data_IF_041277700009
#
_entry.id   IF_041277700009
#
_cell.length_a   1.000
_cell.length_b   1.000
_cell.length_c   1.000
_cell.angle_alpha   90.00
_cell.angle_beta   90.00
_cell.angle_gamma   90.00
#
_symmetry.space_group_name_H-M   'P 1'
#
loop_
_entity.id
_entity.type
_entity.pdbx_description
1 polymer ?
#
# COMPACT_ATOMS: atom_id res chain seq x y z
N UNK A 1 42.50 -44.17 31.50
CA UNK A 1 42.70 -44.49 30.23
C UNK A 1 42.75 -43.63 29.16
N UNK A 2 43.28 -42.32 28.96
CA UNK A 2 43.23 -41.53 27.89
C UNK A 2 43.42 -41.62 26.78
N UNK A 3 42.98 -40.36 25.83
CA UNK A 3 42.33 -40.45 24.50
C UNK A 3 43.23 -40.41 23.43
N UNK A 4 42.56 -40.68 22.37
CA UNK A 4 43.27 -41.12 21.09
C UNK A 4 43.83 -39.49 20.23
N UNK A 5 44.80 -39.30 19.79
CA UNK A 5 45.29 -38.17 18.79
C UNK A 5 44.53 -38.12 17.46
N UNK A 6 44.77 -36.79 17.22
CA UNK A 6 45.15 -36.37 16.07
C UNK A 6 45.83 -35.17 15.54
N UNK A 7 47.47 -35.81 14.69
CA UNK A 7 48.33 -35.35 14.11
C UNK A 7 48.74 -34.23 13.30
N UNK A 8 48.46 -32.71 13.16
CA UNK A 8 49.45 -31.94 12.41
C UNK A 8 50.32 -32.51 11.48
N UNK A 9 50.27 -32.33 10.11
CA UNK A 9 51.35 -32.28 9.11
C UNK A 9 50.87 -31.53 8.19
N UNK A 10 51.91 -30.68 8.37
CA UNK A 10 52.23 -29.79 6.40
C UNK A 10 52.89 -30.90 5.63
N UNK A 11 52.62 -29.98 4.20
CA UNK A 11 53.59 -31.33 3.25
C UNK A 11 53.24 -29.72 2.04
N UNK A 12 54.64 -29.07 1.33
CA UNK A 12 54.95 -28.81 0.54
C UNK A 12 55.77 -29.58 -0.41
N UNK A 13 55.89 -29.39 -1.71
CA UNK A 13 56.73 -29.12 -2.94
C UNK A 13 56.30 -30.97 -3.74
N UNK A 14 55.61 -30.51 -4.92
CA UNK A 14 56.71 -30.77 -6.11
C UNK A 14 57.55 -31.16 -6.76
N UNK A 15 57.21 -32.16 -7.83
CA UNK A 15 58.13 -32.13 -9.02
C UNK A 15 57.20 -33.40 -10.12
N UNK A 16 57.17 -32.39 -11.37
CA UNK A 16 57.51 -33.27 -12.49
C UNK A 16 57.04 -34.44 -13.13
N UNK A 17 56.14 -34.80 -14.15
CA UNK A 17 56.56 -34.66 -16.00
C UNK A 17 55.35 -35.31 -16.63
N UNK A 18 54.76 -34.40 -17.42
CA UNK A 18 54.76 -34.47 -18.98
C UNK A 18 54.17 -35.58 -19.82
N UNK A 19 53.25 -34.74 -20.47
CA UNK A 19 52.84 -34.99 -21.87
C UNK A 19 51.85 -34.62 -22.54
N UNK A 20 51.82 -33.48 -23.40
CA UNK A 20 51.88 -33.13 -24.83
C UNK A 20 50.27 -33.15 -25.29
N UNK A 21 49.89 -32.38 -25.64
CA UNK A 21 49.12 -31.45 -27.29
C UNK A 21 48.69 -30.06 -27.15
N UNK A 22 49.64 -29.62 -27.88
CA UNK A 22 49.08 -28.01 -28.70
C UNK A 22 47.77 -27.99 -29.21
N UNK A 23 47.95 -26.86 -29.68
CA UNK A 23 47.93 -25.54 -29.93
C UNK A 23 46.34 -25.31 -30.19
N UNK A 24 45.91 -23.51 -30.15
CA UNK A 24 46.03 -22.78 -30.64
C UNK A 24 45.84 -21.23 -29.86
N UNK A 25 46.65 -20.36 -30.45
CA UNK A 25 46.31 -18.73 -29.84
C UNK A 25 46.15 -18.15 -30.43
N UNK A 26 44.78 -17.15 -30.38
CA UNK A 26 44.69 -15.61 -30.60
C UNK A 26 43.94 -14.43 -29.68
N UNK A 27 44.28 -13.59 -29.35
CA UNK A 27 43.75 -12.85 -28.95
C UNK A 27 44.25 -12.15 -27.44
N UNK A 28 44.92 -11.71 -26.95
CA UNK A 28 45.39 -10.74 -26.03
C UNK A 28 45.24 -9.49 -26.87
N UNK A 29 44.36 -8.43 -26.05
CA UNK A 29 44.99 -6.68 -26.41
C UNK A 29 45.06 -6.08 -25.24
N UNK A 30 46.40 -5.28 -25.63
CA UNK A 30 46.63 -4.27 -24.32
C UNK A 30 46.40 -2.81 -24.39
N UNK A 31 46.58 -2.78 -22.98
CA UNK A 31 46.33 -1.25 -22.70
C UNK A 31 46.88 -0.21 -23.59
N UNK A 32 45.86 1.02 -22.93
CA UNK A 32 46.15 2.64 -22.68
C UNK A 32 46.35 3.05 -25.21
N UNK A 33 45.19 3.67 -24.86
CA UNK A 33 45.51 5.11 -26.05
C UNK A 33 44.73 6.34 -25.13
N UNK A 34 45.10 6.99 -25.21
CA UNK A 34 44.65 8.66 -24.52
C UNK A 34 44.28 9.62 -24.69
N UNK A 35 43.62 9.85 -24.34
CA UNK A 35 42.74 11.38 -24.26
C UNK A 35 42.66 12.49 -25.44
N UNK A 36 41.29 13.35 -24.84
CA UNK A 36 40.89 14.70 -24.64
C UNK A 36 39.66 15.04 -25.96
N UNK A 37 38.94 15.93 -25.88
CA UNK A 37 38.35 16.43 -24.84
C UNK A 37 37.22 17.29 -25.04
N UNK A 38 36.31 17.70 -24.34
CA UNK A 38 35.01 18.58 -24.94
C UNK A 38 33.31 18.17 -24.06
N UNK A 39 33.21 18.78 -22.81
CA UNK A 39 32.89 19.73 -22.27
C UNK A 39 31.22 19.32 -23.18
N UNK A 40 30.14 19.46 -21.65
CA UNK A 40 28.80 20.10 -22.16
C UNK A 40 27.71 18.95 -21.04
N UNK A 41 26.79 19.08 -20.52
CA UNK A 41 25.81 20.53 -19.60
C UNK A 41 25.27 19.78 -19.09
N UNK A 42 25.47 20.85 -17.61
CA UNK A 42 23.91 19.97 -16.84
C UNK A 42 22.49 19.40 -17.20
N UNK A 43 22.09 18.16 -16.72
CA UNK A 43 20.89 17.34 -16.71
C UNK A 43 20.08 18.18 -16.20
N UNK A 44 19.15 19.21 -16.90
CA UNK A 44 17.62 20.39 -16.37
C UNK A 44 17.09 19.07 -17.34
N UNK A 45 15.67 19.32 -16.17
CA UNK A 45 14.67 18.38 -16.17
C UNK A 45 13.56 19.14 -17.16
N UNK A 46 13.24 18.48 -18.37
CA UNK A 46 12.68 19.86 -19.64
C UNK A 46 11.20 18.83 -18.73
N UNK A 47 9.99 20.42 -19.10
CA UNK A 47 8.89 20.05 -18.95
C UNK A 47 7.86 19.79 -20.47
N UNK A 48 8.41 19.65 -21.16
CA UNK A 48 7.56 19.37 -22.28
C UNK A 48 7.86 17.99 -22.47
N UNK A 49 8.09 17.04 -22.16
CA UNK A 49 7.77 15.85 -21.89
C UNK A 49 6.51 15.53 -21.04
N UNK A 50 6.09 15.79 -20.30
CA UNK A 50 4.96 15.56 -19.33
C UNK A 50 3.74 16.17 -19.44
N UNK A 51 3.73 17.57 -20.63
CA UNK A 51 2.77 18.06 -21.13
C UNK A 51 2.00 17.33 -22.52
N UNK A 52 3.02 16.12 -22.78
CA UNK A 52 1.98 15.21 -23.98
C UNK A 52 1.80 14.10 -23.59
N UNK A 53 2.29 13.71 -21.97
CA UNK A 53 1.74 12.57 -21.04
C UNK A 53 -0.03 13.17 -20.90
N UNK A 54 0.03 14.31 -20.27
CA UNK A 54 -1.00 14.69 -19.74
C UNK A 54 -1.95 15.11 -20.86
N UNK A 55 -2.20 15.80 -21.96
CA UNK A 55 -2.90 15.85 -22.67
C UNK A 55 -3.47 14.47 -23.46
N UNK A 56 -2.62 13.48 -23.02
CA UNK A 56 -3.72 12.27 -23.92
C UNK A 56 -4.63 11.41 -22.57
N UNK A 57 -4.39 11.74 -22.02
CA UNK A 57 -5.75 11.77 -20.35
C UNK A 57 -6.57 12.48 -20.41
N UNK A 58 -6.21 13.95 -21.23
CA UNK A 58 -7.69 14.55 -20.85
C UNK A 58 -8.73 14.47 -22.32
N UNK A 59 -8.23 13.91 -23.01
CA UNK A 59 -8.67 13.52 -24.75
C UNK A 59 -9.62 12.40 -24.45
N UNK A 60 -9.27 11.40 -23.30
CA UNK A 60 -10.24 10.41 -23.21
C UNK A 60 -11.65 10.90 -22.36
N UNK A 61 -11.13 11.83 -21.54
CA UNK A 61 -12.53 12.18 -20.68
C UNK A 61 -13.55 13.38 -21.92
N UNK A 62 -12.77 14.04 -22.86
CA UNK A 62 -13.66 14.91 -23.42
C UNK A 62 -14.40 14.03 -24.54
N UNK A 63 -14.34 12.87 -25.03
CA UNK A 63 -14.98 12.51 -25.75
C UNK A 63 -16.28 11.79 -25.44
N UNK A 64 -16.61 11.45 -24.03
CA UNK A 64 -17.63 11.24 -23.19
C UNK A 64 -19.08 11.87 -22.95
N UNK A 65 -18.44 13.24 -23.59
CA UNK A 65 -19.84 14.72 -23.11
C UNK A 65 -20.50 15.02 -24.13
N UNK A 66 -20.48 14.46 -25.78
CA UNK A 66 -21.38 15.35 -26.19
C UNK A 66 -21.61 14.94 -27.86
N UNK A 67 -22.23 14.09 -27.69
CA UNK A 67 -23.26 13.51 -29.47
C UNK A 67 -24.70 13.25 -29.65
N UNK A 68 -25.13 14.36 -29.36
CA UNK A 68 -27.11 13.90 -30.18
C UNK A 68 -27.45 14.66 -31.28
N UNK A 69 -27.78 13.87 -32.04
CA UNK A 69 -27.67 14.37 -33.56
C UNK A 69 -27.11 14.11 -34.71
N UNK A 70 -27.90 13.28 -35.66
CA UNK A 70 -27.93 13.20 -37.05
C UNK A 70 -26.97 13.81 -37.75
N UNK A 71 -26.76 12.25 -38.74
CA UNK A 71 -27.06 11.97 -40.02
C UNK A 71 -27.51 10.88 -40.68
N UNK A 72 -27.99 10.13 -41.35
CA UNK A 72 -28.58 8.67 -41.91
C UNK A 72 -27.20 8.00 -42.98
N UNK A 73 -27.22 6.87 -43.13
CA UNK A 73 -26.80 6.10 -44.27
C UNK A 73 -26.54 4.90 -43.67
N UNK A 74 -27.73 4.00 -44.28
CA UNK A 74 -27.44 2.51 -44.11
C UNK A 74 -26.39 1.77 -44.46
N UNK A 75 -25.81 0.54 -43.66
CA UNK A 75 -25.87 -0.59 -43.80
C UNK A 75 -25.45 -1.76 -42.53
N UNK A 76 -26.25 -2.68 -42.16
CA UNK A 76 -26.14 -3.71 -41.52
C UNK A 76 -24.62 -4.47 -40.99
N UNK A 77 -24.83 -4.23 -39.45
CA UNK A 77 -24.13 -5.25 -38.80
C UNK A 77 -25.36 -4.98 -37.42
N UNK A 78 -25.84 -6.25 -37.31
CA UNK A 78 -26.71 -6.74 -36.45
C UNK A 78 -25.83 -7.71 -35.34
N UNK A 79 -26.25 -7.90 -34.10
CA UNK A 79 -25.77 -8.31 -32.98
C UNK A 79 -24.43 -7.66 -32.30
N UNK A 80 -24.60 -7.39 -30.85
CA UNK A 80 -25.83 -7.44 -30.02
C UNK A 80 -25.96 -6.22 -29.01
N UNK A 81 -26.84 -5.79 -29.03
CA UNK A 81 -27.39 -4.70 -27.72
C UNK A 81 -27.81 -5.47 -26.90
N UNK A 82 -27.24 -6.13 -25.81
CA UNK A 82 -27.68 -6.86 -24.34
C UNK A 82 -28.82 -5.87 -23.64
N UNK A 83 -29.90 -7.02 -23.91
CA UNK A 83 -30.95 -6.44 -23.41
C UNK A 83 -30.82 -6.65 -22.32
N UNK A 84 -31.73 -5.18 -21.67
CA UNK A 84 -31.88 -4.43 -20.76
C UNK A 84 -32.16 -5.03 -18.91
N UNK A 85 -32.21 -6.51 -18.56
CA UNK A 85 -32.63 -7.29 -17.72
C UNK A 85 -31.19 -7.19 -16.46
N UNK A 86 -31.70 -6.39 -15.55
CA UNK A 86 -31.22 -6.51 -14.26
C UNK A 86 -30.15 -8.08 -14.11
N UNK A 87 -28.50 -8.12 -14.42
CA UNK A 87 -27.66 -8.86 -13.67
C UNK A 87 -27.82 -9.32 -12.88
N UNK A 88 -28.40 -10.81 -12.22
CA UNK A 88 -28.64 -11.51 -11.25
C UNK A 88 -28.05 -10.92 -9.77
N UNK A 89 -28.08 -10.89 -9.48
CA UNK A 89 -28.19 -10.86 -7.58
C UNK A 89 -27.78 -12.10 -7.23
N UNK A 90 -25.94 -12.06 -6.71
CA UNK A 90 -25.25 -12.88 -5.35
C UNK A 90 -25.48 -12.36 -4.18
N UNK A 91 -25.49 -13.17 -3.50
CA UNK A 91 -25.64 -13.14 -1.94
C UNK A 91 -23.92 -13.66 -1.56
N UNK A 92 -23.07 -12.44 -0.66
CA UNK A 92 -21.83 -12.56 -0.41
C UNK A 92 -22.01 -12.84 1.30
N UNK A 93 -21.25 -13.83 1.97
CA UNK A 93 -21.72 -13.65 3.51
C UNK A 93 -20.13 -13.71 3.71
N UNK A 94 -20.22 -12.74 4.31
CA UNK A 94 -18.59 -12.24 4.68
C UNK A 94 -18.28 -12.29 6.35
N UNK A 95 -17.40 -12.68 6.93
CA UNK A 95 -16.80 -12.71 7.90
C UNK A 95 -17.49 -13.68 8.94
N UNK A 96 -16.66 -13.79 10.01
CA UNK A 96 -17.01 -15.06 11.00
C UNK A 96 -18.33 -14.99 12.03
N UNK A 97 -19.09 -13.70 11.59
CA UNK A 97 -20.87 -13.34 12.00
C UNK A 97 -20.97 -13.32 11.04
N UNK A 98 -20.70 -13.58 9.66
CA UNK A 98 -21.35 -14.09 8.65
C UNK A 98 -22.39 -12.71 8.19
N UNK A 99 -22.13 -11.41 8.01
CA UNK A 99 -22.60 -10.32 7.56
C UNK A 99 -22.92 -10.21 6.05
N UNK A 100 -24.17 -10.85 5.76
CA UNK A 100 -24.73 -10.38 3.81
C UNK A 100 -24.42 -9.07 3.15
N UNK A 101 -23.96 -9.33 2.10
CA UNK A 101 -23.52 -8.65 1.17
C UNK A 101 -24.70 -9.01 -0.21
N UNK A 102 -25.06 -7.73 -0.78
CA UNK A 102 -25.78 -8.29 -2.26
C UNK A 102 -25.34 -7.55 -3.15
N UNK A 103 -24.53 -8.31 -3.95
CA UNK A 103 -23.83 -7.71 -5.46
C UNK A 103 -24.30 -8.36 -6.66
N UNK A 104 -24.53 -7.29 -7.81
CA UNK A 104 -24.61 -7.87 -8.85
C UNK A 104 -23.70 -8.62 -9.67
N UNK A 105 -23.67 -9.85 -10.48
CA UNK A 105 -22.97 -10.44 -10.99
C UNK A 105 -21.57 -9.86 -11.68
N UNK A 106 -22.35 -8.79 -12.70
CA UNK A 106 -21.55 -8.45 -13.43
C UNK A 106 -20.59 -6.94 -12.77
N UNK A 107 -20.63 -6.70 -11.73
CA UNK A 107 -19.91 -5.98 -10.92
C UNK A 107 -19.19 -6.84 -9.99
N UNK A 108 -19.64 -7.92 -9.47
CA UNK A 108 -18.28 -9.45 -8.71
C UNK A 108 -17.57 -9.36 -9.96
N UNK A 109 -17.95 -10.12 -11.61
CA UNK A 109 -17.27 -10.70 -12.49
C UNK A 109 -15.67 -9.47 -12.82
N UNK A 110 -16.11 -8.67 -12.71
CA UNK A 110 -14.72 -7.78 -13.01
C UNK A 110 -13.67 -8.04 -11.79
N UNK A 111 -13.72 -8.55 -10.91
CA UNK A 111 -12.34 -9.73 -10.05
C UNK A 111 -12.50 -10.79 -10.84
N UNK A 112 -11.36 -11.37 -11.13
CA UNK A 112 -10.88 -12.35 -11.54
C UNK A 112 -11.57 -13.32 -10.68
N UNK A 113 -10.93 -13.68 -9.35
CA UNK A 113 -11.41 -14.31 -8.34
C UNK A 113 -12.85 -14.56 -8.57
N UNK A 114 -13.78 -13.23 -8.44
CA UNK A 114 -14.91 -13.73 -8.19
C UNK A 114 -15.65 -14.81 -9.48
N UNK A 115 -15.30 -14.25 -10.73
CA UNK A 115 -15.48 -14.83 -11.83
C UNK A 115 -15.42 -15.87 -12.07
N UNK A 116 -14.17 -16.27 -11.60
CA UNK A 116 -13.59 -17.93 -11.26
C UNK A 116 -14.41 -18.88 -10.71
N UNK A 117 -15.06 -18.27 -9.12
CA UNK A 117 -15.97 -18.98 -8.31
C UNK A 117 -17.51 -19.22 -8.81
N UNK A 118 -17.67 -17.83 -9.66
CA UNK A 118 -18.94 -17.71 -10.53
C UNK A 118 -19.05 -18.67 -11.56
N UNK A 119 -18.19 -18.86 -12.21
CA UNK A 119 -18.04 -19.79 -13.71
C UNK A 119 -18.10 -21.26 -13.48
N UNK A 120 -17.39 -21.59 -11.78
CA UNK A 120 -16.84 -22.79 -11.55
C UNK A 120 -18.86 -23.32 -10.82
N UNK A 121 -19.50 -22.48 -10.29
CA UNK A 121 -21.00 -22.52 -9.52
C UNK A 121 -21.97 -23.13 -10.71
N UNK A 122 -21.61 -22.80 -12.27
CA UNK A 122 -22.73 -22.84 -13.59
C UNK A 122 -22.94 -23.98 -13.76
N UNK A 123 -20.88 -24.68 -13.89
CA UNK A 123 -20.53 -25.49 -14.22
C UNK A 123 -20.82 -27.13 -13.69
N UNK A 124 -21.16 -26.86 -12.32
CA UNK A 124 -21.37 -27.92 -11.02
C UNK A 124 -23.17 -27.92 -10.99
N UNK A 125 -23.75 -26.82 -10.71
CA UNK A 125 -25.32 -26.50 -10.76
C UNK A 125 -26.05 -26.43 -11.73
N UNK A 126 -26.31 -27.81 -12.92
CA UNK A 126 -26.65 -27.73 -14.11
C UNK A 126 -28.10 -27.98 -13.70
N UNK A 127 -28.76 -28.61 -12.56
CA UNK A 127 -30.19 -28.67 -12.05
C UNK A 127 -30.15 -28.23 -10.67
N UNK A 128 -31.07 -27.44 -10.48
CA UNK A 128 -31.32 -27.24 -8.85
C UNK A 128 -30.54 -26.08 -8.18
N UNK A 129 -30.27 -24.96 -8.33
CA UNK A 129 -30.46 -24.15 -7.51
C UNK A 129 -30.23 -22.47 -7.90
N UNK A 130 -31.79 -21.86 -7.95
CA UNK A 130 -30.88 -20.25 -8.86
C UNK A 130 -30.53 -19.13 -7.35
N UNK A 131 -30.08 -19.52 -6.47
CA UNK A 131 -29.65 -18.68 -5.41
C UNK A 131 -28.05 -19.19 -5.15
N UNK A 132 -27.18 -18.55 -5.88
CA UNK A 132 -25.75 -18.29 -5.98
C UNK A 132 -25.48 -17.80 -4.30
N UNK A 133 -24.62 -18.04 -3.74
CA UNK A 133 -23.76 -17.52 -2.31
C UNK A 133 -22.67 -17.88 -2.27
N UNK A 134 -21.95 -16.75 -2.12
CA UNK A 134 -20.53 -17.12 -1.86
C UNK A 134 -20.34 -16.68 -0.04
N UNK A 135 -19.26 -17.31 0.10
CA UNK A 135 -18.86 -17.26 1.74
C UNK A 135 -17.50 -17.13 1.73
N UNK A 136 -16.93 -15.77 2.44
CA UNK A 136 -15.52 -15.28 2.72
C UNK A 136 -15.21 -15.73 4.00
N UNK A 137 -15.52 -16.44 5.19
CA UNK A 137 -15.24 -16.57 6.25
C UNK A 137 -14.08 -15.66 6.71
N UNK A 138 -12.93 -15.69 6.42
CA UNK A 138 -11.60 -15.10 6.86
C UNK A 138 -11.86 -13.45 6.40
N UNK A 139 -12.53 -13.18 5.83
CA UNK A 139 -12.14 -11.43 5.15
C UNK A 139 -13.45 -10.55 6.12
N UNK A 140 -12.62 -9.49 6.55
CA UNK A 140 -13.34 -8.26 6.96
C UNK A 140 -14.72 -7.87 6.72
N UNK A 141 -15.80 -7.39 6.91
CA UNK A 141 -16.56 -6.99 6.48
C UNK A 141 -16.20 -5.47 5.99
N UNK A 142 -15.82 -5.00 6.56
CA UNK A 142 -15.33 -2.99 6.71
C UNK A 142 -14.16 -3.18 5.46
N UNK A 143 -13.17 -4.40 4.85
CA UNK A 143 -12.47 -4.56 3.97
C UNK A 143 -13.27 -4.96 2.99
N UNK A 144 -14.13 -6.22 2.65
CA UNK A 144 -15.25 -6.44 1.79
C UNK A 144 -15.54 -4.94 1.45
N UNK A 145 -16.71 -4.13 2.17
CA UNK A 145 -17.34 -2.97 1.90
C UNK A 145 -16.76 -2.52 1.00
N UNK A 146 -14.85 -2.02 1.29
CA UNK A 146 -14.20 -1.31 0.31
C UNK A 146 -13.83 -1.83 -1.03
N UNK A 147 -14.07 -3.19 -1.44
CA UNK A 147 -13.38 -3.96 -2.18
C UNK A 147 -14.93 -3.64 -3.01
N UNK A 148 -16.10 -4.04 -2.71
CA UNK A 148 -17.44 -3.48 -3.27
C UNK A 148 -17.77 -2.27 -3.95
N UNK A 149 -17.60 -1.22 -3.04
CA UNK A 149 -17.84 -0.12 -2.80
C UNK A 149 -16.56 0.55 -5.01
N UNK A 150 -15.38 -0.40 -4.43
CA UNK A 150 -14.40 0.31 -5.76
C UNK A 150 -14.56 -0.65 -6.68
N UNK A 151 -15.52 -1.65 -6.80
CA UNK A 151 -16.27 -2.20 -8.16
C UNK A 151 -17.47 -1.68 -8.89
N UNK A 152 -18.19 -0.76 -7.99
CA UNK A 152 -19.77 -0.02 -8.46
C UNK A 152 -18.87 1.15 -8.86
N UNK A 153 -17.45 2.11 -7.86
CA UNK A 153 -17.21 3.47 -8.16
C UNK A 153 -15.85 3.97 -8.97
N UNK A 154 -15.19 3.05 -8.63
CA UNK A 154 -13.82 2.90 -9.21
C UNK A 154 -12.93 3.47 -8.04
N UNK A 155 -13.39 3.83 -6.84
CA UNK A 155 -13.23 4.07 -5.62
C UNK A 155 -13.47 4.17 -4.68
N UNK A 156 -12.99 3.75 -3.37
CA UNK A 156 -13.23 3.32 -1.74
C UNK A 156 -13.64 4.77 -0.98
N UNK A 157 -14.71 4.65 0.17
CA UNK A 157 -14.23 6.11 1.21
C UNK A 157 -12.80 5.94 1.82
N UNK A 158 -12.31 6.81 2.32
CA UNK A 158 -12.37 8.36 1.73
C UNK A 158 -11.95 8.13 0.35
N UNK A 159 -12.60 8.80 -0.27
CA UNK A 159 -12.52 9.49 -1.86
C UNK A 159 -10.87 10.08 -2.16
N UNK A 160 -10.53 9.64 -2.98
CA UNK A 160 -9.49 10.23 -3.33
C UNK A 160 -9.43 11.46 -5.01
N UNK A 161 -8.66 12.76 -3.65
CA UNK A 161 -9.57 14.17 -4.79
C UNK A 161 -8.49 15.13 -4.94
N UNK A 162 -8.49 15.15 -6.70
CA UNK A 162 -7.74 16.21 -7.16
C UNK A 162 -7.58 17.87 -6.71
N UNK A 163 -6.92 18.16 -6.10
CA UNK A 163 -7.09 19.51 -5.81
C UNK A 163 -6.37 20.24 -7.10
N UNK A 164 -6.70 20.59 -7.97
CA UNK A 164 -6.21 20.75 -8.74
C UNK A 164 -5.79 22.56 -9.35
N UNK A 165 -5.96 23.70 -8.01
CA UNK A 165 -5.34 24.55 -7.29
C UNK A 165 -3.91 24.49 -7.62
N UNK A 166 -3.55 23.36 -6.46
CA UNK A 166 -2.27 23.01 -5.64
C UNK A 166 -1.75 22.05 -6.56
N UNK A 167 -2.29 21.30 -7.88
CA UNK A 167 -1.80 20.20 -8.07
C UNK A 167 -1.58 19.11 -6.97
N UNK A 168 -2.45 18.76 -5.96
CA UNK A 168 -2.34 17.67 -5.03
C UNK A 168 -3.58 16.87 -5.03
N UNK A 169 -3.06 15.82 -4.21
CA UNK A 169 -4.25 15.10 -4.10
C UNK A 169 -4.35 15.19 -2.47
N UNK A 170 -5.55 14.69 -2.07
CA UNK A 170 -5.90 14.72 -0.64
C UNK A 170 -7.20 13.73 -0.39
N UNK A 171 -7.28 12.77 0.67
CA UNK A 171 -8.47 12.35 1.16
C UNK A 171 -9.64 13.05 1.20
N UNK A 172 -11.35 12.90 0.86
CA UNK A 172 -12.62 13.06 1.01
C UNK A 172 -12.46 13.55 2.70
N UNK A 173 -13.04 14.44 3.12
CA UNK A 173 -12.92 14.67 4.97
C UNK A 173 -11.56 14.41 5.92
N UNK A 174 -10.17 14.46 5.11
CA UNK A 174 -9.61 14.97 5.73
C UNK A 174 -9.20 16.48 6.18
N UNK A 175 -9.03 16.56 7.86
CA UNK A 175 -8.80 17.98 7.70
C UNK A 175 -8.11 19.05 7.46
N UNK A 176 -8.28 19.51 6.92
CA UNK A 176 -7.18 20.73 5.89
C UNK A 176 -6.16 21.61 7.21
N UNK A 177 -5.19 21.01 7.37
CA UNK A 177 -4.14 21.56 8.37
C UNK A 177 -4.30 23.15 8.14
N UNK A 178 -4.71 24.35 8.58
CA UNK A 178 -4.55 25.32 8.59
C UNK A 178 -3.24 25.71 7.97
N UNK A 179 -3.01 27.14 6.74
CA UNK A 179 -1.86 27.22 5.76
C UNK A 179 -1.20 27.56 6.85
N UNK A 180 0.27 26.74 6.48
CA UNK A 180 1.32 27.41 7.13
C UNK A 180 2.15 26.49 7.08
N UNK A 181 2.92 26.69 6.12
CA UNK A 181 4.37 26.18 5.56
C UNK A 181 5.00 24.65 6.38
N UNK A 182 4.80 23.40 5.84
CA UNK A 182 6.19 22.77 5.65
C UNK A 182 5.67 21.15 4.79
N UNK A 183 6.25 20.55 4.39
CA UNK A 183 6.61 19.72 3.44
C UNK A 183 6.49 18.71 4.56
N UNK A 184 6.04 18.66 5.57
CA UNK A 184 5.93 17.40 6.43
C UNK A 184 4.54 16.33 6.01
N UNK A 185 5.41 15.79 5.61
CA UNK A 185 4.28 14.42 4.84
C UNK A 185 4.32 13.52 6.22
N UNK A 186 2.98 13.01 6.34
CA UNK A 186 2.37 11.66 7.42
C UNK A 186 2.81 11.60 8.07
N UNK A 187 3.65 12.58 9.25
CA UNK A 187 4.01 12.25 10.63
C UNK A 187 3.61 11.43 11.78
N UNK A 188 3.78 10.03 12.09
CA UNK A 188 3.30 9.12 12.59
C UNK A 188 3.46 9.89 14.57
N UNK A 189 2.51 9.60 15.04
CA UNK A 189 2.29 9.73 16.77
C UNK A 189 2.81 8.69 17.20
N UNK A 190 3.25 8.53 18.64
CA UNK A 190 4.18 8.10 19.44
C UNK A 190 2.80 7.30 20.32
N UNK A 191 3.16 6.38 20.32
CA UNK A 191 1.75 5.37 20.81
C UNK A 191 1.34 5.35 21.98
N UNK A 192 0.16 5.92 22.90
CA UNK A 192 0.27 6.05 24.20
C UNK A 192 0.35 4.74 25.14
N UNK A 193 1.23 4.56 25.96
CA UNK A 193 1.78 4.34 27.06
C UNK A 193 1.16 2.89 27.56
N UNK A 194 0.21 2.55 27.15
CA UNK A 194 -0.62 1.27 28.00
C UNK A 194 0.38 0.51 28.39
N UNK A 195 0.60 0.99 29.58
CA UNK A 195 1.66 -0.14 30.87
C UNK A 195 0.81 0.14 31.83
N UNK A 196 0.17 -0.10 32.86
CA UNK A 196 -0.07 -0.62 34.30
C UNK A 196 -1.73 -0.60 34.27
N UNK A 197 -2.61 -1.52 33.32
CA UNK A 197 -3.88 -1.83 34.60
C UNK A 197 -3.98 -2.67 35.73
N UNK A 198 -4.00 -1.81 36.83
CA UNK A 198 -4.08 -2.60 38.05
C UNK A 198 -4.92 -1.36 38.88
N UNK A 199 -5.95 -1.71 39.44
CA UNK A 199 -7.47 -1.78 39.80
C UNK A 199 -6.89 -0.63 41.15
N UNK A 200 -7.61 0.75 41.08
CA UNK A 200 -8.57 0.77 42.50
C UNK A 200 -9.65 1.81 42.36
N UNK A 201 -10.93 1.13 42.64
CA UNK A 201 -12.13 1.60 43.04
C UNK A 201 -11.34 2.93 43.84
N UNK A 202 -12.15 4.29 43.71
CA UNK A 202 -11.54 5.36 44.60
C UNK A 202 -13.07 6.19 44.34
N UNK A 203 -14.56 5.95 45.00
CA UNK A 203 -15.60 6.39 44.97
C UNK A 203 -15.68 8.05 45.53
N UNK A 204 -16.01 9.40 45.95
CA UNK A 204 -15.88 10.29 46.41
C UNK A 204 -15.58 11.85 45.20
N UNK A 205 -16.29 12.70 44.97
CA UNK A 205 -17.85 12.89 45.64
C UNK A 205 -17.70 14.70 44.91
N UNK A 206 -18.96 14.84 44.61
CA UNK A 206 -19.47 15.91 43.48
C UNK A 206 -19.55 17.11 44.17
N UNK A 207 -19.19 18.40 43.40
CA UNK A 207 -19.51 19.78 43.66
C UNK A 207 -20.56 19.93 42.78
N UNK A 208 -21.75 20.38 42.67
CA UNK A 208 -22.70 21.15 41.54
C UNK A 208 -22.03 22.70 41.99
N UNK A 209 -23.21 23.67 40.87
CA UNK A 209 -23.56 25.09 40.91
C UNK A 209 -22.17 25.69 40.28
N UNK A 210 -22.82 26.80 39.24
CA UNK A 210 -24.03 27.35 39.34
C UNK A 210 -24.63 27.62 37.86
N UNK A 211 -26.02 27.91 37.58
CA UNK A 211 -26.51 28.63 36.63
C UNK A 211 -25.67 29.61 35.78
N UNK A 212 -26.47 29.66 34.13
CA UNK A 212 -26.39 30.64 33.72
C UNK A 212 -27.52 30.15 32.07
N UNK A 213 -27.88 31.17 31.97
CA UNK A 213 -29.25 31.13 30.75
C UNK A 213 -28.93 31.60 29.64
N UNK A 214 -29.99 31.53 28.55
CA UNK A 214 -29.72 31.47 26.55
C UNK A 214 -29.66 32.40 26.57
N UNK A 215 -27.93 32.84 25.70
CA UNK A 215 -28.50 33.71 24.57
C UNK A 215 -28.90 33.08 23.50
N UNK A 216 -29.42 33.53 22.12
CA UNK A 216 -29.95 33.43 20.69
C UNK A 216 -29.12 33.87 20.30
N UNK A 217 -28.13 33.07 19.69
CA UNK A 217 -27.43 33.47 18.09
C UNK A 217 -27.70 32.67 16.96
N UNK A 218 -28.64 33.24 16.20
CA UNK A 218 -29.23 32.40 14.88
C UNK A 218 -27.89 32.24 13.69
N UNK A 219 -27.18 31.57 13.48
CA UNK A 219 -26.58 30.67 12.22
C UNK A 219 -26.77 29.63 11.56
N UNK A 220 -27.42 29.60 10.34
CA UNK A 220 -27.49 29.39 9.53
C UNK A 220 -27.45 27.28 9.16
N UNK A 221 -28.72 26.91 8.61
CA UNK A 221 -28.82 25.54 8.50
C UNK A 221 -27.59 24.77 7.75
N UNK A 222 -26.23 24.25 8.09
CA UNK A 222 -25.55 23.56 7.50
C UNK A 222 -26.24 21.94 7.28
N UNK A 223 -25.84 21.51 6.06
CA UNK A 223 -25.89 20.88 5.16
C UNK A 223 -25.85 19.31 6.03
N UNK A 224 -26.86 18.46 6.23
CA UNK A 224 -27.49 17.44 6.93
C UNK A 224 -26.62 16.27 6.24
N UNK A 225 -25.90 16.14 5.20
CA UNK A 225 -25.36 14.77 5.33
C UNK A 225 -23.33 15.30 5.26
N UNK A 226 -23.15 15.44 6.56
CA UNK A 226 -21.42 15.23 6.69
C UNK A 226 -20.89 13.80 6.84
N UNK A 227 -20.43 12.88 5.50
CA UNK A 227 -20.53 11.33 5.79
C UNK A 227 -19.85 11.39 6.82
N UNK A 228 -19.07 10.18 7.72
CA UNK A 228 -18.90 10.41 9.16
C UNK A 228 -17.27 10.08 8.92
N UNK A 229 -16.15 10.78 9.33
CA UNK A 229 -14.74 9.93 8.84
C UNK A 229 -14.62 9.06 8.60
N UNK A 230 -14.46 7.93 7.91
CA UNK A 230 -13.88 6.57 7.88
C UNK A 230 -12.69 6.49 8.59
N UNK A 231 -12.58 5.54 9.63
CA UNK A 231 -11.35 5.37 10.32
C UNK A 231 -10.23 5.13 9.66
N UNK A 232 -9.17 5.61 9.35
CA UNK A 232 -7.73 4.68 8.97
C UNK A 232 -7.66 3.55 9.42
N UNK A 233 -7.90 3.12 9.98
CA UNK A 233 -7.47 1.72 10.76
C UNK A 233 -8.98 0.67 10.67
N UNK A 234 -8.91 -0.97 10.53
CA UNK A 234 -9.40 -2.01 10.96
C UNK A 234 -9.30 -2.75 11.58
N UNK A 235 -10.22 -3.28 12.55
CA UNK A 235 -9.62 -4.20 13.62
C UNK A 235 -9.63 -5.76 12.90
N UNK A 236 -8.58 -6.41 12.75
CA UNK A 236 -8.71 -7.63 12.13
C UNK A 236 -9.01 -9.03 13.42
N UNK A 237 -10.27 -9.55 13.03
CA UNK A 237 -10.12 -10.28 14.34
C UNK A 237 -9.32 -11.86 14.09
N UNK A 238 -8.73 -11.95 12.97
CA UNK A 238 -7.74 -13.14 12.63
C UNK A 238 -6.25 -12.59 13.48
N UNK A 239 -5.71 -11.34 13.77
CA UNK A 239 -4.39 -11.10 14.71
C UNK A 239 -5.34 -10.29 15.81
N UNK A 240 -6.02 -10.22 16.60
CA UNK A 240 -7.08 -9.21 17.64
C UNK A 240 -6.33 -8.07 17.57
N UNK A 241 -6.06 -7.25 16.56
CA UNK A 241 -5.50 -6.04 16.33
C UNK A 241 -5.86 -4.58 15.21
N UNK A 242 -5.79 -4.12 15.37
CA UNK A 242 -6.10 -2.38 14.41
C UNK A 242 -5.35 -2.77 13.76
N UNK A 243 -5.03 -2.01 12.14
CA UNK A 243 -4.00 -2.48 11.75
C UNK A 243 -4.87 -1.32 10.27
N UNK A 244 -3.57 -0.83 9.61
CA UNK A 244 -4.35 -0.06 8.29
C UNK A 244 -5.07 -0.13 7.41
N UNK A 245 -6.67 0.21 7.32
CA UNK A 245 -7.06 -0.10 6.29
C UNK A 245 -6.66 -0.08 5.03
N UNK A 246 -6.34 0.52 4.40
CA UNK A 246 -5.58 0.83 3.08
C UNK A 246 -4.47 -0.42 3.03
N UNK A 247 -3.95 -0.82 4.41
CA UNK A 247 -3.03 -2.00 4.18
C UNK A 247 -3.48 -3.14 3.69
N UNK A 248 -4.66 -3.16 4.66
CA UNK A 248 -5.77 -4.98 4.46
C UNK A 248 -6.59 -4.58 2.97
N UNK A 249 -6.74 -3.39 2.73
CA UNK A 249 -7.34 -3.70 1.15
C UNK A 249 -6.16 -3.81 0.46
N UNK A 250 -5.16 -3.29 0.08
CA UNK A 250 -4.01 -3.83 -0.67
C UNK A 250 -4.38 -4.80 -0.94
N UNK A 251 -3.90 -5.93 0.61
CA UNK A 251 -3.75 -6.95 0.52
C UNK A 251 -4.88 -8.18 0.05
N UNK A 252 -6.05 -7.25 0.25
CA UNK A 252 -7.61 -8.40 -0.67
C UNK A 252 -7.23 -8.01 -1.75
N UNK A 253 -7.18 -6.68 -2.05
CA UNK A 253 -7.03 -6.53 -3.85
C UNK A 253 -5.81 -7.81 -4.71
N UNK A 254 -4.65 -7.72 -3.86
CA UNK A 254 -4.46 -8.79 -4.29
C UNK A 254 -4.75 -10.34 -4.79
N UNK A 255 -5.55 -10.65 -3.33
CA UNK A 255 -6.50 -11.94 -3.44
C UNK A 255 -7.39 -11.93 -4.73
N UNK A 256 -7.94 -10.74 -4.49
CA UNK A 256 -9.33 -10.30 -5.76
C UNK A 256 -8.76 -10.09 -7.38
N UNK A 257 -7.30 -10.13 -6.98
CA UNK A 257 -6.75 -10.23 -8.76
C UNK A 257 -7.43 -8.58 -8.93
N UNK A 258 -6.88 -7.41 -8.07
CA UNK A 258 -7.67 -6.14 -8.53
C UNK A 258 -6.50 -4.95 -8.58
N UNK A 259 -5.71 -5.13 -9.39
CA UNK A 259 -4.78 -4.42 -9.21
C UNK A 259 -4.52 -2.54 -9.69
N UNK A 260 -5.19 -2.09 -10.10
CA UNK A 260 -5.82 -0.79 -9.91
C UNK A 260 -6.11 -0.17 -8.67
N UNK A 261 -6.88 -1.23 -7.96
CA UNK A 261 -7.50 -1.06 -6.27
C UNK A 261 -5.74 -1.20 -5.71
N UNK A 262 -5.38 -1.63 -5.68
CA UNK A 262 -3.88 -2.37 -5.13
C UNK A 262 -3.29 -0.88 -5.34
N UNK A 263 -2.88 -0.29 -6.25
CA UNK A 263 -2.25 1.07 -6.85
C UNK A 263 -3.19 2.57 -6.04
N UNK A 264 -4.76 2.21 -6.24
CA UNK A 264 -5.20 2.82 -4.86
C UNK A 264 -4.69 3.35 -3.80
N UNK A 265 -4.75 1.69 -2.98
CA UNK A 265 -4.96 1.85 -1.70
C UNK A 265 -3.19 2.01 -1.24
N UNK A 266 -2.75 1.84 -2.20
CA UNK A 266 -1.05 1.98 -1.68
C UNK A 266 -0.90 3.70 -1.40
N UNK A 267 -1.85 4.55 -2.53
CA UNK A 267 -1.79 5.99 -2.84
C UNK A 267 -1.98 6.85 -2.21
N UNK A 268 -3.41 5.97 -1.50
CA UNK A 268 -4.44 6.58 -0.01
C UNK A 268 -3.40 6.19 1.61
N UNK A 269 -3.15 5.26 1.43
CA UNK A 269 -2.26 4.96 2.49
C UNK A 269 -1.33 5.95 3.16
N UNK A 270 -0.75 7.05 1.73
CA UNK A 270 0.53 8.00 1.39
C UNK A 270 0.04 9.14 1.94
N UNK A 271 -1.42 9.51 1.84
CA UNK A 271 -1.97 10.05 2.61
C UNK A 271 -2.17 10.55 3.89
N UNK A 272 -2.51 9.43 4.30
CA UNK A 272 -2.74 9.24 6.19
C UNK A 272 -1.98 9.27 6.61
N UNK A 273 -2.17 10.53 7.61
CA UNK A 273 -1.91 11.46 8.97
C UNK A 273 -1.80 11.32 10.50
N UNK A 274 -0.88 10.97 11.82
CA UNK A 274 -1.75 10.93 12.91
C UNK A 274 -1.74 9.68 13.65
N UNK A 275 -0.97 8.82 12.13
CA UNK A 275 -1.39 7.23 12.98
C UNK A 275 -0.35 7.25 13.80
N UNK A 276 -0.29 5.92 15.11
CA UNK A 276 0.49 5.47 15.64
C UNK A 276 1.49 4.63 15.06
N UNK A 277 2.97 4.50 15.90
CA UNK A 277 4.23 3.48 15.47
C UNK A 277 3.88 2.46 15.04
N UNK A 278 2.74 2.03 16.60
CA UNK A 278 2.35 0.71 16.73
C UNK A 278 1.78 0.23 15.66
N UNK A 279 0.72 1.12 15.43
CA UNK A 279 -0.39 0.70 14.14
C UNK A 279 0.33 0.47 12.82
N UNK A 280 1.76 1.48 12.55
CA UNK A 280 2.25 1.23 11.30
C UNK A 280 3.02 0.20 11.49
N UNK A 281 3.97 -0.28 12.24
CA UNK A 281 4.68 -1.61 12.55
C UNK A 281 3.83 -2.80 12.18
N UNK A 282 2.40 -3.10 13.20
CA UNK A 282 2.16 -4.42 12.70
C UNK A 282 1.24 -4.26 11.35
N UNK A 283 0.74 -2.81 10.90
CA UNK A 283 0.46 -2.99 9.83
C UNK A 283 2.06 -3.25 8.36
N UNK A 284 2.60 -3.19 9.07
CA UNK A 284 4.19 -3.31 8.01
C UNK A 284 4.35 -5.22 8.60
N UNK A 285 4.20 -5.70 9.61
CA UNK A 285 4.43 -7.12 9.83
C UNK A 285 3.24 -7.95 8.97
N UNK A 286 1.78 -7.41 8.93
CA UNK A 286 0.52 -7.47 8.33
C UNK A 286 0.93 -7.74 6.95
N UNK A 287 1.91 -6.52 6.14
CA UNK A 287 2.14 -6.41 4.80
C UNK A 287 2.79 -7.88 4.88
N UNK A 288 4.12 -8.07 5.21
CA UNK A 288 5.28 -9.33 4.72
C UNK A 288 4.55 -10.66 5.02
N UNK A 289 3.58 -10.84 6.25
CA UNK A 289 2.43 -11.99 6.31
C UNK A 289 1.68 -12.53 4.97
N UNK A 290 1.11 -11.33 4.37
CA UNK A 290 0.25 -10.85 3.79
C UNK A 290 0.27 -11.09 2.07
N UNK A 291 1.25 -10.45 1.89
CA UNK A 291 2.07 -10.76 0.49
C UNK A 291 3.17 -11.38 0.21
N UNK A 292 3.22 -11.74 -1.28
CA UNK A 292 4.45 -12.31 -1.49
C UNK A 292 5.63 -11.31 -1.42
N UNK A 293 6.78 -12.16 -1.34
CA UNK A 293 7.89 -11.45 -1.57
C UNK A 293 7.98 -10.86 -3.03
N UNK A 294 7.98 -10.73 -3.93
CA UNK A 294 7.76 -9.91 -5.59
C UNK A 294 6.79 -8.66 -5.17
N UNK A 295 6.13 -8.66 -4.16
CA UNK A 295 5.55 -7.34 -3.74
C UNK A 295 6.09 -6.27 -3.22
N UNK A 296 6.86 -5.90 -3.95
CA UNK A 296 8.59 -5.00 -3.53
C UNK A 296 7.43 -3.49 -3.51
N UNK A 297 6.52 -3.07 -3.54
CA UNK A 297 6.25 -1.60 -3.58
C UNK A 297 5.19 -1.34 -2.26
N UNK A 298 4.62 -2.28 -1.60
CA UNK A 298 3.70 -1.67 -0.32
C UNK A 298 5.02 -2.08 0.86
N UNK A 299 6.02 -2.97 0.53
CA UNK A 299 6.89 -3.35 1.27
C UNK A 299 7.86 -2.53 1.35
N UNK A 300 8.44 -1.79 0.17
CA UNK A 300 9.23 -0.63 -0.21
C UNK A 300 8.99 1.02 1.18
N UNK A 301 7.26 0.79 0.51
CA UNK A 301 6.22 2.17 0.95
C UNK A 301 6.53 2.26 2.52
N UNK A 302 6.52 0.60 3.33
CA UNK A 302 6.81 0.60 4.55
C UNK A 302 8.00 0.81 5.38
N UNK A 303 9.39 0.21 4.54
CA UNK A 303 10.74 0.62 5.02
C UNK A 303 11.21 1.96 4.68
N UNK A 304 10.27 3.04 3.95
CA UNK A 304 10.72 4.00 3.19
C UNK A 304 10.19 4.99 4.32
N UNK A 305 8.94 4.61 4.71
CA UNK A 305 7.52 5.11 5.75
C UNK A 305 8.69 5.01 7.70
N UNK A 306 9.26 3.80 7.74
CA UNK A 306 9.71 3.49 9.48
C UNK A 306 11.04 4.45 8.59
N UNK A 307 12.12 4.16 8.41
CA UNK A 307 12.99 4.99 8.17
C UNK A 307 12.89 6.76 8.15
N UNK A 308 12.34 7.35 7.89
CA UNK A 308 11.75 8.69 7.71
C UNK A 308 11.18 9.03 8.76
N UNK A 309 10.90 8.01 9.73
CA UNK A 309 10.40 8.71 11.05
C UNK A 309 10.43 8.38 11.94
N UNK A 310 11.92 7.13 11.62
CA UNK A 310 13.31 6.57 12.39
C UNK A 310 13.18 7.23 14.07
N UNK A 311 13.17 8.84 14.32
CA UNK A 311 13.55 9.51 15.15
C UNK A 311 12.20 8.64 16.41
N UNK A 312 10.84 8.66 15.40
CA UNK A 312 9.55 8.58 16.30
C UNK A 312 9.52 6.86 17.42
N UNK A 313 9.80 6.14 15.93
CA UNK A 313 10.10 4.93 16.28
C UNK A 313 11.10 4.80 17.68
N UNK A 314 12.90 5.41 17.63
CA UNK A 314 13.12 5.34 18.69
C UNK A 314 12.77 5.70 20.42
N UNK A 315 12.34 6.88 19.98
CA UNK A 315 11.82 7.43 21.33
C UNK A 315 10.31 6.71 21.40
N UNK A 316 9.75 5.83 20.90
CA UNK A 316 8.72 4.98 21.51
C UNK A 316 8.85 3.40 22.02
N UNK A 317 10.23 3.70 21.63
CA UNK A 317 10.67 1.88 22.28
C UNK A 317 9.96 0.74 21.28
N UNK A 318 9.04 0.99 20.87
CA UNK A 318 7.76 -0.06 20.02
C UNK A 318 8.57 -0.86 18.61
N UNK A 319 9.97 -0.33 18.39
CA UNK A 319 10.36 -1.20 17.41
C UNK A 319 11.52 -2.02 18.42
N UNK A 320 12.08 -1.84 19.20
CA UNK A 320 12.88 -2.71 20.22
C UNK A 320 11.92 -4.21 20.49
N UNK A 321 10.61 -3.65 21.04
CA UNK A 321 9.77 -4.49 21.27
C UNK A 321 9.28 -5.23 21.10
N UNK A 322 9.24 -5.16 19.55
CA UNK A 322 8.77 -5.92 18.40
C UNK A 322 9.36 -7.16 18.11
N UNK A 323 11.19 -6.08 18.04
CA UNK A 323 12.15 -7.33 17.53
C UNK A 323 12.86 -8.16 18.38
N UNK A 324 12.46 -7.97 19.82
CA UNK A 324 12.53 -8.59 21.35
C UNK A 324 11.64 -9.85 21.14
N UNK A 325 10.52 -9.42 21.00
CA UNK A 325 9.92 -10.58 20.81
C UNK A 325 9.54 -11.64 19.95
N UNK A 326 10.44 -11.60 18.95
CA UNK A 326 10.30 -12.58 17.55
C UNK A 326 9.37 -12.98 16.91
N UNK A 327 9.56 -13.95 16.18
CA UNK A 327 8.71 -14.95 15.54
C UNK A 327 8.39 -14.11 14.36
N UNK A 328 6.69 -14.22 14.49
CA UNK A 328 6.33 -13.82 12.31
C UNK A 328 6.78 -12.03 12.08
N UNK A 329 7.04 -11.71 11.15
CA UNK A 329 7.68 -10.23 10.88
C UNK A 329 9.11 -10.37 10.65
N UNK A 330 10.23 -11.50 11.32
CA UNK A 330 11.32 -11.32 10.94
C UNK A 330 12.10 -10.68 10.06
N UNK A 331 11.67 -11.05 9.00
CA UNK A 331 11.71 -10.81 7.52
C UNK A 331 11.90 -9.36 7.37
N UNK A 332 10.85 -8.69 7.62
CA UNK A 332 10.40 -7.26 8.02
C UNK A 332 11.91 -6.89 8.67
N UNK A 333 12.15 -6.74 9.57
CA UNK A 333 13.40 -6.61 10.35
C UNK A 333 15.02 -6.93 9.80
N UNK A 334 15.14 -7.45 9.25
CA UNK A 334 16.14 -7.80 8.46
C UNK A 334 16.07 -7.15 6.93
N UNK A 335 14.72 -7.01 6.03
CA UNK A 335 14.43 -6.17 4.85
C UNK A 335 14.73 -4.17 5.71
N UNK A 336 14.46 -4.12 6.84
CA UNK A 336 14.62 -2.92 7.43
C UNK A 336 15.97 -2.43 7.66
N UNK A 337 16.65 -3.19 7.82
CA UNK A 337 18.30 -3.61 8.86
C UNK A 337 19.08 -3.01 7.27
N UNK A 338 18.84 -3.79 6.45
CA UNK A 338 19.78 -3.33 4.75
C UNK A 338 18.58 -1.87 4.28
N UNK A 339 18.07 -1.98 4.71
CA UNK A 339 17.65 -0.46 3.52
C UNK A 339 17.65 0.44 5.00
N UNK A 340 17.90 0.31 5.80
CA UNK A 340 18.78 1.18 6.92
C UNK A 340 20.52 1.71 6.50
N UNK A 341 21.01 0.49 6.51
CA UNK A 341 22.42 0.32 5.64
C UNK A 341 22.19 1.37 4.74
N UNK A 342 21.86 0.72 3.69
CA UNK A 342 21.70 1.70 2.53
C UNK A 342 21.64 2.84 2.20
N UNK A 343 20.61 3.26 3.50
CA UNK A 343 19.68 4.47 3.46
C UNK A 343 20.94 5.74 4.01
N UNK A 344 22.15 4.95 5.50
CA UNK A 344 23.41 5.62 6.16
C UNK A 344 24.23 5.80 4.43
N UNK A 345 24.56 4.94 3.95
CA UNK A 345 25.96 5.30 3.16
C UNK A 345 25.13 6.02 1.65
N UNK A 346 24.04 5.97 1.51
CA UNK A 346 23.19 7.03 0.40
C UNK A 346 23.54 8.59 1.33
N UNK A 347 23.36 9.02 2.44
CA UNK A 347 23.25 10.25 3.15
C UNK A 347 24.67 10.61 3.52
N UNK A 348 25.63 9.33 3.46
CA UNK A 348 27.34 9.98 3.91
C UNK A 348 27.84 10.45 2.43
N UNK A 349 27.28 10.19 1.37
CA UNK A 349 27.68 9.85 0.10
C UNK A 349 27.54 10.96 -0.28
N UNK A 350 26.06 11.96 0.18
CA UNK A 350 25.18 12.91 -0.17
C UNK A 350 26.37 14.06 0.56
N UNK A 351 26.55 13.62 1.51
CA UNK A 351 27.25 14.63 2.52
C UNK A 351 28.67 15.05 1.56
N UNK A 352 29.44 13.79 1.40
CA UNK A 352 30.76 13.79 0.89
C UNK A 352 30.37 14.56 0.00
N UNK A 353 29.99 14.48 -1.33
CA UNK A 353 29.77 15.51 -2.13
C UNK A 353 29.53 17.02 -2.30
N UNK A 354 29.18 17.37 -1.07
CA UNK A 354 28.71 19.28 -0.49
C UNK A 354 29.86 19.38 -0.16
N UNK A 355 31.13 19.04 0.42
CA UNK A 355 32.51 19.82 0.65
C UNK A 355 33.59 19.69 -0.32
N UNK A 356 33.76 20.94 -0.98
CA UNK A 356 35.02 21.35 -2.02
C UNK A 356 36.27 20.95 -1.23
N UNK A 357 36.91 19.65 -1.73
CA UNK A 357 38.29 19.03 -1.54
C UNK A 357 38.78 20.10 -1.73
N UNK A 358 39.54 21.54 -0.72
CA UNK A 358 40.68 22.49 -0.69
C UNK A 358 42.14 21.53 -1.25
N UNK A 359 42.50 21.98 -2.34
CA UNK A 359 43.69 21.72 -2.66
C UNK A 359 44.33 22.78 -2.33
#
# INVERSE_FOLDING_TARGET
MFKRAFKSSKSSSSSQQASSATMDSQYKVDKQARLKKGTNAASTRDPTKLSRLQRSLTEREASNATSSSRSRTDKQQEASKSTLTPSPIVTVTIGREGRLFAAHEDVLCQSPFFEQILQRGYAETSYASQSRKIALPDEEPEVFSAVLEYLYKGDYTPRLLHNKHRNSWELEGGISAPSSSSRRGATPNVSPNIGNENTHHHHGGGRAAAAGGPSSSSTTPSSPYQPAAVDPTVYLTSTGTHILRDTVVYCAAGRYGLEELKRLALRKQGLQAGIDVGTILRSAQYCYAHTPDSDSRLRAHYLALIIRCRKTFKKSGTMQAEMEKGGEGSKLFFDLFVALCNHLDDVIEAGNKGTPRTI
#
